data_IF_328257045133
#
_entry.id   IF_328257045133
#
_cell.length_a   1.000
_cell.length_b   1.000
_cell.length_c   1.000
_cell.angle_alpha   90.00
_cell.angle_beta   90.00
_cell.angle_gamma   90.00
#
_symmetry.space_group_name_H-M   'P 1'
#
loop_
_entity.id
_entity.type
_entity.pdbx_description
1 polymer ?
#
# COMPACT_ATOMS: atom_id res chain seq x y z
N UNK A 1 35.14 4.59 24.81
CA UNK A 1 34.46 5.14 25.59
C UNK A 1 32.90 4.10 25.68
N UNK A 2 32.05 4.30 26.88
CA UNK A 2 30.91 3.82 26.85
C UNK A 2 29.85 4.97 26.16
N UNK A 3 29.27 4.38 25.55
CA UNK A 3 28.18 5.11 25.05
C UNK A 3 27.04 5.56 25.68
N UNK A 4 27.01 6.94 26.37
CA UNK A 4 25.80 7.37 27.75
C UNK A 4 24.78 7.76 27.06
N UNK A 5 22.99 7.14 27.09
CA UNK A 5 21.89 7.02 26.90
C UNK A 5 21.49 8.15 27.88
N UNK A 6 20.49 9.10 26.95
CA UNK A 6 20.11 10.05 28.17
C UNK A 6 19.08 9.45 29.24
N UNK A 7 18.90 10.69 30.34
CA UNK A 7 18.21 10.22 31.34
C UNK A 7 16.52 10.30 31.43
N UNK A 8 15.68 9.69 31.14
CA UNK A 8 14.12 9.93 31.41
C UNK A 8 13.54 9.58 32.83
N UNK A 9 12.51 10.11 33.28
CA UNK A 9 11.51 9.53 34.33
C UNK A 9 10.45 8.92 33.78
N UNK A 10 10.47 7.48 34.12
CA UNK A 10 9.29 6.79 33.71
C UNK A 10 8.59 6.05 35.17
N UNK A 11 7.47 6.63 35.14
CA UNK A 11 6.40 7.10 36.75
C UNK A 11 7.29 7.32 37.47
N UNK A 12 8.40 8.55 37.73
CA UNK A 12 9.09 8.81 38.55
C UNK A 12 10.28 8.46 38.83
N UNK A 13 10.79 7.34 38.34
CA UNK A 13 11.94 6.54 38.51
C UNK A 13 12.39 7.01 37.36
N UNK A 14 14.22 7.22 37.82
CA UNK A 14 15.29 7.41 36.30
C UNK A 14 15.31 6.16 35.85
N UNK A 15 15.49 6.07 34.53
CA UNK A 15 15.70 4.67 33.22
C UNK A 15 16.44 5.64 32.26
N UNK A 16 17.23 4.75 31.89
CA UNK A 16 17.97 4.66 30.41
C UNK A 16 16.90 4.96 29.27
N UNK A 17 17.03 6.40 28.59
CA UNK A 17 15.89 6.07 27.46
C UNK A 17 16.92 5.33 25.86
N UNK A 18 15.77 4.25 26.28
CA UNK A 18 16.53 3.41 25.09
C UNK A 18 16.09 4.17 23.55
N UNK A 19 17.02 3.99 23.05
CA UNK A 19 17.17 4.46 21.17
C UNK A 19 16.40 3.90 20.33
N UNK A 20 15.91 2.55 20.55
CA UNK A 20 14.87 2.35 19.88
C UNK A 20 13.16 2.96 20.52
N UNK A 21 13.52 3.82 21.71
CA UNK A 21 12.13 4.40 22.43
C UNK A 21 12.05 5.78 22.55
N UNK A 22 13.32 6.52 21.47
CA UNK A 22 13.38 7.80 21.36
C UNK A 22 12.63 8.09 20.07
N UNK A 23 11.49 8.96 20.51
CA UNK A 23 10.77 9.50 19.82
C UNK A 23 10.70 10.79 18.62
N UNK A 24 12.25 11.36 19.41
CA UNK A 24 12.77 12.62 18.66
C UNK A 24 14.00 11.92 18.17
N UNK A 25 14.64 11.27 18.58
CA UNK A 25 15.92 10.85 17.43
C UNK A 25 15.67 10.02 16.30
N UNK A 26 14.46 9.06 16.65
CA UNK A 26 14.08 7.99 15.95
C UNK A 26 13.03 8.83 14.53
N UNK A 27 13.13 8.39 13.32
CA UNK A 27 12.34 9.14 12.21
C UNK A 27 11.12 8.26 12.73
N UNK A 28 9.64 9.43 12.49
CA UNK A 28 8.39 9.00 13.35
C UNK A 28 7.67 7.45 12.33
N UNK A 29 8.64 7.32 11.77
CA UNK A 29 8.12 5.93 10.45
C UNK A 29 9.90 5.23 10.54
N UNK A 30 9.61 3.84 11.00
CA UNK A 30 10.50 3.30 11.09
C UNK A 30 11.03 2.71 9.93
N UNK A 31 12.92 2.90 9.66
CA UNK A 31 13.31 2.58 8.39
C UNK A 31 14.23 0.98 8.32
N UNK A 32 14.01 0.42 7.70
CA UNK A 32 14.64 -0.48 7.55
C UNK A 32 14.66 -1.78 6.30
N UNK A 33 15.64 -2.56 5.42
CA UNK A 33 15.10 -3.42 4.65
C UNK A 33 14.75 -4.67 5.49
N UNK A 34 14.99 -5.14 6.24
CA UNK A 34 14.49 -5.97 7.11
C UNK A 34 13.00 -5.88 7.50
N UNK A 35 11.73 -6.41 7.65
CA UNK A 35 10.74 -6.21 7.73
C UNK A 35 10.95 -6.25 9.94
N UNK A 36 10.21 -4.99 10.66
CA UNK A 36 10.24 -5.44 12.25
C UNK A 36 9.42 -6.25 12.36
N UNK A 37 9.67 -6.01 13.54
CA UNK A 37 8.69 -7.23 14.46
C UNK A 37 7.38 -5.93 14.53
N UNK A 38 6.27 -6.87 14.12
CA UNK A 38 5.18 -5.79 14.38
C UNK A 38 3.98 -5.71 15.00
N UNK A 39 3.29 -4.21 15.34
CA UNK A 39 1.98 -4.37 16.44
C UNK A 39 1.06 -3.52 15.62
N UNK A 40 -0.32 -4.07 15.67
CA UNK A 40 -1.26 -3.23 15.16
C UNK A 40 -1.13 -1.48 14.95
N UNK A 41 -1.39 -1.14 13.68
CA UNK A 41 -1.24 0.09 13.13
C UNK A 41 0.46 0.51 13.15
N UNK A 42 1.28 -0.14 13.15
CA UNK A 42 2.67 0.08 13.03
C UNK A 42 2.79 0.71 11.35
N UNK A 43 3.94 1.46 11.04
CA UNK A 43 4.21 1.87 9.68
C UNK A 43 5.81 1.65 10.21
N UNK A 44 6.25 1.21 8.45
CA UNK A 44 7.70 0.77 8.19
C UNK A 44 7.87 1.12 7.08
N UNK A 45 8.98 2.21 6.64
CA UNK A 45 9.73 2.03 4.71
C UNK A 45 11.07 1.46 4.92
N UNK A 46 10.18 0.56 4.23
CA UNK A 46 11.15 -0.59 3.50
C UNK A 46 11.94 0.19 2.72
N UNK A 47 13.19 0.30 3.36
CA UNK A 47 14.55 0.94 2.65
C UNK A 47 14.93 -0.27 1.42
N UNK A 48 14.93 -1.05 1.39
CA UNK A 48 15.50 -2.25 0.54
C UNK A 48 14.65 -1.97 -0.94
N UNK A 49 13.17 -1.63 -0.60
CA UNK A 49 12.43 -1.59 -2.21
C UNK A 49 11.96 -0.21 -2.01
N UNK A 50 12.06 0.81 -0.99
CA UNK A 50 11.82 2.44 -1.09
C UNK A 50 10.16 2.30 -0.85
N UNK A 51 9.65 1.60 0.08
CA UNK A 51 7.82 1.71 -0.14
C UNK A 51 7.51 1.63 1.33
N UNK A 52 6.56 2.38 1.47
CA UNK A 52 5.80 3.03 3.01
C UNK A 52 5.06 1.68 2.80
N UNK A 53 5.19 0.80 3.81
CA UNK A 53 4.41 0.00 4.01
C UNK A 53 3.57 0.01 5.82
N UNK A 54 2.54 -0.79 5.83
CA UNK A 54 1.35 -0.25 7.16
C UNK A 54 1.17 -2.32 7.76
N UNK A 55 1.42 -2.13 8.54
CA UNK A 55 0.71 -3.53 9.34
C UNK A 55 -0.51 -3.80 9.36
N UNK A 56 -1.25 -4.78 9.03
CA UNK A 56 -2.69 -4.95 8.80
C UNK A 56 -3.45 -5.93 9.65
N UNK A 57 -2.50 -6.52 10.79
CA UNK A 57 -2.90 -7.52 11.50
C UNK A 57 -2.50 -8.64 11.48
N UNK A 58 -1.63 -9.00 10.08
CA UNK A 58 -1.49 -10.52 9.54
C UNK A 58 -0.32 -10.10 8.60
N UNK A 59 0.40 -8.99 7.86
CA UNK A 59 1.17 -9.26 7.58
C UNK A 59 1.76 -7.54 7.31
N UNK A 60 2.78 -6.80 6.95
CA UNK A 60 2.98 -6.07 6.21
C UNK A 60 2.42 -5.70 4.85
N UNK A 61 1.72 -4.80 4.55
CA UNK A 61 1.34 -4.56 3.67
C UNK A 61 1.32 -2.61 2.83
N UNK A 62 1.46 -3.13 1.29
CA UNK A 62 1.54 -1.58 0.89
C UNK A 62 0.87 -0.63 0.93
N UNK A 63 1.24 0.71 1.40
CA UNK A 63 0.23 2.10 1.61
C UNK A 63 0.22 2.35 0.44
N UNK A 64 1.07 2.27 -0.47
CA UNK A 64 0.97 2.80 -2.15
C UNK A 64 0.88 1.47 -3.11
N UNK A 65 -0.37 1.23 -3.26
CA UNK A 65 -0.53 -0.20 -4.45
C UNK A 65 -0.61 1.45 -5.52
N UNK A 66 0.26 1.66 -5.86
CA UNK A 66 0.11 2.13 -7.23
C UNK A 66 -0.74 1.47 -8.37
N UNK A 67 -2.19 2.04 -8.86
CA UNK A 67 -2.71 0.80 -9.58
C UNK A 67 -2.54 0.97 -10.99
N UNK A 68 -1.93 0.06 -11.72
CA UNK A 68 -1.66 -0.37 -12.88
C UNK A 68 -2.89 -0.42 -13.93
N UNK A 69 -1.99 0.44 -14.83
CA UNK A 69 -3.28 0.30 -16.35
C UNK A 69 -2.56 -0.64 -17.47
N UNK A 70 -2.93 -1.90 -17.68
CA UNK A 70 -3.27 -2.62 -18.28
C UNK A 70 -4.19 -2.26 -19.94
N UNK A 71 -2.94 -2.24 -20.54
CA UNK A 71 -3.52 -2.04 -22.27
C UNK A 71 -3.10 -2.69 -23.36
N UNK A 72 -4.00 -4.33 -23.51
CA UNK A 72 -3.74 -5.47 -24.33
C UNK A 72 -4.75 -6.27 -24.15
N UNK A 73 -5.01 -7.00 -25.66
CA UNK A 73 -6.06 -7.76 -26.03
C UNK A 73 -6.56 -9.18 -25.50
N UNK A 74 -5.82 -9.30 -24.37
CA UNK A 74 -5.80 -10.08 -23.37
C UNK A 74 -5.75 -10.16 -21.77
N UNK A 75 -6.30 -10.75 -21.05
CA UNK A 75 -6.53 -10.45 -19.62
C UNK A 75 -5.14 -10.51 -19.16
N UNK A 76 -3.92 -9.58 -18.19
CA UNK A 76 -3.22 -9.78 -17.35
C UNK A 76 -3.12 -10.97 -17.00
N UNK A 77 -2.21 -11.70 -16.90
CA UNK A 77 -2.24 -13.12 -15.84
C UNK A 77 -1.06 -13.21 -14.78
N UNK A 78 -0.78 -12.18 -14.95
CA UNK A 78 0.77 -11.83 -13.09
C UNK A 78 0.74 -10.72 -12.61
N UNK A 79 1.54 -10.07 -11.87
CA UNK A 79 1.65 -9.09 -11.35
C UNK A 79 0.43 -7.70 -10.72
N UNK A 80 -0.79 -8.28 -10.94
CA UNK A 80 -1.82 -7.48 -11.00
C UNK A 80 -1.87 -7.19 -8.98
N UNK A 81 -2.58 -6.32 -8.98
CA UNK A 81 -2.83 -5.84 -7.50
C UNK A 81 -4.36 -5.14 -6.99
N UNK A 82 -5.10 -5.55 -6.11
CA UNK A 82 -6.10 -4.87 -6.04
C UNK A 82 -6.40 -3.56 -6.69
N UNK A 83 -7.51 -3.11 -7.42
CA UNK A 83 -7.96 -2.10 -8.07
C UNK A 83 -6.54 -2.03 -9.00
N UNK A 84 -6.33 -2.93 -9.82
CA UNK A 84 -5.51 -2.67 -11.02
C UNK A 84 -6.29 -2.15 -12.17
N UNK A 85 -6.41 -2.06 -13.71
CA UNK A 85 -7.42 -1.40 -14.46
C UNK A 85 -7.04 -2.55 -15.81
N UNK A 86 -7.64 -2.66 -16.29
CA UNK A 86 -7.31 -3.47 -17.69
C UNK A 86 -8.60 -2.77 -18.74
N UNK A 87 -7.70 -2.39 -19.65
CA UNK A 87 -8.54 -1.81 -21.10
C UNK A 87 -7.86 -3.52 -22.07
N UNK A 88 -9.57 -3.57 -22.71
CA UNK A 88 -9.29 -4.89 -23.14
C UNK A 88 -9.17 -4.23 -24.63
N UNK A 89 -8.01 -4.21 -25.80
CA UNK A 89 -8.06 -3.67 -27.15
C UNK A 89 -8.88 -4.54 -28.13
N UNK A 90 -9.40 -5.63 -27.46
CA UNK A 90 -10.08 -6.73 -28.47
C UNK A 90 -11.18 -6.19 -28.70
N UNK A 91 -12.02 -5.52 -27.05
CA UNK A 91 -13.44 -5.79 -26.75
C UNK A 91 -13.71 -4.24 -26.35
N UNK A 92 -12.84 -3.50 -26.37
CA UNK A 92 -12.93 -2.37 -26.11
C UNK A 92 -13.77 -1.61 -24.66
N UNK A 93 -13.73 -3.43 -23.21
CA UNK A 93 -14.13 -3.13 -22.50
C UNK A 93 -12.86 -2.58 -21.33
N UNK A 94 -13.11 -2.23 -19.86
CA UNK A 94 -12.68 -1.83 -19.03
C UNK A 94 -13.24 -2.91 -17.74
N UNK A 95 -11.81 -2.88 -17.33
CA UNK A 95 -12.11 -4.47 -15.96
C UNK A 95 -11.45 -3.81 -14.74
N UNK A 96 -11.74 -4.09 -13.91
CA UNK A 96 -10.93 -4.09 -12.40
C UNK A 96 -10.56 -5.13 -12.11
N UNK A 97 -8.93 -5.16 -11.56
CA UNK A 97 -8.93 -6.30 -10.72
C UNK A 97 -8.98 -6.63 -9.34
N UNK A 98 -9.86 -7.81 -8.89
CA UNK A 98 -10.51 -7.67 -7.19
C UNK A 98 -9.28 -8.61 -6.71
N UNK A 99 -8.47 -8.48 -5.99
CA UNK A 99 -7.73 -9.17 -5.20
C UNK A 99 -8.10 -9.87 -4.26
N UNK A 100 -7.48 -10.72 -3.34
CA UNK A 100 -7.85 -11.16 -2.63
C UNK A 100 -9.29 -12.66 -2.48
N UNK A 101 -10.64 -11.83 -2.15
CA UNK A 101 -12.11 -12.84 -2.68
C UNK A 101 -12.21 -13.73 -4.33
N UNK A 102 -11.66 -13.10 -4.89
CA UNK A 102 -11.99 -13.53 -6.14
C UNK A 102 -10.55 -13.39 -6.95
N UNK A 103 -9.51 -13.01 -6.73
CA UNK A 103 -8.80 -12.89 -7.65
C UNK A 103 -8.80 -12.57 -9.28
N UNK A 104 -9.99 -11.90 -10.02
CA UNK A 104 -10.13 -11.87 -11.08
C UNK A 104 -10.15 -10.55 -11.82
N UNK A 105 -10.35 -10.35 -12.40
CA UNK A 105 -10.75 -9.22 -13.32
C UNK A 105 -12.40 -9.17 -13.66
N UNK A 106 -13.20 -7.35 -13.02
CA UNK A 106 -14.18 -8.01 -13.24
C UNK A 106 -14.52 -6.46 -13.67
N UNK A 107 -15.53 -6.74 -14.38
CA UNK A 107 -16.04 -5.62 -16.02
C UNK A 107 -16.30 -4.67 -15.43
N UNK A 108 -15.89 -3.46 -15.39
CA UNK A 108 -16.84 -2.38 -15.21
C UNK A 108 -17.40 -1.94 -16.20
N UNK A 109 -19.24 -2.29 -16.24
CA UNK A 109 -19.85 -1.52 -17.07
C UNK A 109 -20.70 -0.53 -16.41
N UNK A 110 -20.62 0.63 -17.72
CA UNK A 110 -21.54 1.94 -17.92
C UNK A 110 -22.81 0.82 -18.09
N UNK A 111 -24.30 1.18 -17.44
CA UNK A 111 -25.49 0.09 -17.82
C UNK A 111 -25.67 0.04 -19.23
N UNK A 112 -26.58 -1.51 -19.52
CA UNK A 112 -26.64 -1.54 -20.97
C UNK A 112 -26.95 -0.94 -21.95
N UNK A 113 -25.56 -1.71 -22.76
CA UNK A 113 -26.09 -1.87 -24.33
C UNK A 113 -25.01 -0.69 -25.07
N UNK A 114 -24.31 -1.65 -25.50
CA UNK A 114 -23.32 -1.44 -26.61
C UNK A 114 -22.89 -0.25 -26.85
N UNK A 115 -21.43 0.57 -26.18
CA UNK A 115 -21.14 1.97 -26.25
C UNK A 115 -20.25 2.07 -25.68
N UNK A 116 -18.94 2.44 -24.98
CA UNK A 116 -18.09 2.74 -23.52
C UNK A 116 -18.93 3.36 -23.40
N UNK A 117 -18.46 3.60 -21.77
CA UNK A 117 -18.86 4.64 -20.63
C UNK A 117 -17.72 5.64 -20.77
N UNK A 118 -18.36 6.75 -21.35
CA UNK A 118 -17.52 7.74 -22.29
C UNK A 118 -16.66 8.24 -20.93
N UNK A 119 -15.28 8.65 -21.10
CA UNK A 119 -14.57 9.01 -19.85
C UNK A 119 -15.42 11.01 -19.44
N UNK A 120 -16.75 11.28 -20.30
CA UNK A 120 -17.51 12.16 -20.31
C UNK A 120 -18.00 12.14 -18.84
N UNK A 121 -18.28 10.63 -18.41
CA UNK A 121 -19.11 10.25 -16.90
C UNK A 121 -17.90 10.37 -15.66
N UNK A 122 -17.02 10.36 -15.60
CA UNK A 122 -15.91 10.47 -14.86
C UNK A 122 -15.29 12.03 -14.52
N UNK A 123 -15.33 12.88 -15.48
CA UNK A 123 -14.92 14.31 -15.73
C UNK A 123 -16.25 14.45 -15.02
N UNK A 124 -17.45 14.30 -14.59
CA UNK A 124 -18.25 15.18 -14.42
C UNK A 124 -18.51 15.20 -13.01
N UNK A 125 -17.77 15.16 -12.30
CA UNK A 125 -17.05 15.25 -10.41
C UNK A 125 -16.30 16.35 -10.26
N UNK A 126 -15.78 17.05 -11.70
CA UNK A 126 -14.83 18.21 -11.48
C UNK A 126 -15.75 19.85 -10.50
#
# INVERSE_FOLDING_TARGET
>A
MATRKPIVYINGYPGELDIASDRLNTPWIYRSDIAPTAQEADIWYDTGVGILKMWNGSGWDNIDTKNAVYVQGTAPSSGMSQGDWWYNTTTTGFSMYLAGSINQWTTVTSGSGGGGGSISDILAYG
#
